data_IF_478624478990
#
_entry.id   IF_478624478990
#
_cell.length_a   1.000
_cell.length_b   1.000
_cell.length_c   1.000
_cell.angle_alpha   90.00
_cell.angle_beta   90.00
_cell.angle_gamma   90.00
#
_symmetry.space_group_name_H-M   'P 1'
#
loop_
_entity.id
_entity.type
_entity.pdbx_description
1 polymer ?
#
# COMPACT_ATOMS: atom_id res chain seq x y z
N UNK A 1 25.92 -27.74 5.44
CA UNK A 1 23.55 -27.53 5.03
C UNK A 1 23.89 -25.94 6.05
N UNK A 2 24.03 -25.00 4.88
CA UNK A 2 24.09 -23.90 5.81
C UNK A 2 23.12 -22.59 4.94
N UNK A 3 22.32 -22.16 5.80
CA UNK A 3 21.29 -20.95 6.02
C UNK A 3 20.65 -20.75 4.88
N UNK A 4 19.58 -21.61 5.32
CA UNK A 4 18.12 -20.91 4.88
C UNK A 4 18.20 -19.47 5.28
N UNK A 5 18.59 -18.39 5.16
CA UNK A 5 18.23 -17.13 5.94
C UNK A 5 16.62 -16.88 5.69
N UNK A 6 16.06 -16.65 6.56
CA UNK A 6 15.08 -16.19 7.07
C UNK A 6 14.67 -14.73 6.26
N UNK A 7 13.79 -15.78 4.83
CA UNK A 7 13.32 -14.73 4.23
C UNK A 7 12.52 -14.30 4.67
N UNK A 8 11.72 -12.68 4.37
CA UNK A 8 10.01 -12.34 4.46
C UNK A 8 8.85 -13.46 3.91
N UNK A 9 9.24 -14.32 3.04
CA UNK A 9 8.44 -15.01 2.29
C UNK A 9 7.99 -16.67 3.02
N UNK A 10 9.03 -16.70 4.16
CA UNK A 10 9.15 -17.85 4.29
C UNK A 10 7.46 -18.65 4.78
N UNK A 11 6.70 -18.01 5.57
CA UNK A 11 6.08 -18.51 5.11
C UNK A 11 5.06 -18.95 3.93
N UNK A 12 5.31 -18.80 2.76
CA UNK A 12 4.88 -18.67 1.71
C UNK A 12 5.53 -20.33 0.77
N UNK A 13 6.71 -20.31 1.06
CA UNK A 13 7.69 -21.64 0.88
C UNK A 13 7.04 -22.62 1.75
N UNK A 14 6.70 -22.51 3.34
CA UNK A 14 6.26 -23.67 3.47
C UNK A 14 4.69 -24.14 3.99
N UNK A 15 3.54 -22.93 2.88
CA UNK A 15 2.42 -23.54 2.75
C UNK A 15 2.28 -24.25 1.07
N UNK A 16 3.20 -23.37 0.89
CA UNK A 16 3.66 -24.36 -0.90
C UNK A 16 3.91 -25.62 -0.38
N UNK A 17 4.83 -25.87 0.43
CA UNK A 17 5.58 -27.07 0.24
C UNK A 17 4.26 -28.24 1.34
N UNK A 18 3.48 -27.66 1.87
CA UNK A 18 2.19 -28.34 2.57
C UNK A 18 1.18 -28.43 1.16
N UNK A 19 0.93 -28.01 0.37
CA UNK A 19 0.45 -27.67 -1.05
C UNK A 19 -0.68 -27.21 -0.68
N UNK A 20 -0.71 -26.39 0.35
CA UNK A 20 -1.81 -25.07 0.71
C UNK A 20 -1.27 -24.06 -0.61
N UNK A 21 -2.63 -23.89 -1.22
CA UNK A 21 -2.07 -22.42 -2.48
C UNK A 21 -2.13 -21.25 -1.17
N UNK A 22 -1.12 -20.23 -1.77
CA UNK A 22 -1.13 -18.78 -1.24
C UNK A 22 -0.42 -18.33 -1.98
N UNK A 23 -1.08 -16.69 -1.52
CA UNK A 23 -0.64 -15.29 -2.53
C UNK A 23 -0.12 -14.17 -1.98
N UNK A 24 0.88 -13.74 -2.47
CA UNK A 24 0.96 -12.44 -1.09
C UNK A 24 0.15 -11.38 -1.59
N UNK A 25 -0.11 -10.76 -1.06
CA UNK A 25 -0.65 -9.57 -0.86
C UNK A 25 -0.80 -7.91 -0.42
N UNK A 26 -1.44 -6.97 -0.54
CA UNK A 26 -0.77 -5.32 -0.01
C UNK A 26 0.06 -4.94 -0.13
N UNK A 27 1.24 -4.47 0.67
CA UNK A 27 2.45 -3.87 0.61
C UNK A 27 3.04 -4.28 -0.41
N UNK A 28 3.23 -5.65 -0.20
CA UNK A 28 4.52 -6.73 -0.93
C UNK A 28 3.59 -7.03 -2.22
N UNK A 29 2.98 -6.76 -2.34
CA UNK A 29 2.52 -7.37 -3.47
C UNK A 29 2.51 -6.27 -4.38
N UNK A 30 1.93 -4.85 -4.21
CA UNK A 30 2.53 -3.27 -4.68
C UNK A 30 3.84 -3.17 -4.92
N UNK A 31 4.68 -3.83 -3.63
CA UNK A 31 5.87 -3.43 -4.23
C UNK A 31 6.95 -3.93 -5.13
N UNK A 32 6.41 -5.64 -5.33
CA UNK A 32 6.96 -6.40 -6.31
C UNK A 32 6.50 -5.48 -7.89
N UNK A 33 5.53 -4.84 -8.15
CA UNK A 33 5.41 -4.14 -9.49
C UNK A 33 6.01 -2.68 -9.68
N UNK A 34 6.72 -2.48 -8.29
CA UNK A 34 7.79 -1.58 -8.45
C UNK A 34 7.25 0.32 -7.67
N UNK A 35 5.79 -0.29 -6.65
CA UNK A 35 5.63 1.08 -6.08
C UNK A 35 6.93 0.83 -4.78
N UNK A 36 7.22 2.24 -4.77
CA UNK A 36 7.97 2.48 -3.19
C UNK A 36 7.02 2.33 -2.36
N UNK A 37 6.94 1.56 -1.73
CA UNK A 37 5.68 1.01 0.27
C UNK A 37 6.93 0.78 1.28
N UNK A 38 6.72 1.20 1.69
CA UNK A 38 7.29 0.64 3.22
C UNK A 38 6.71 -0.90 3.41
N UNK A 39 6.98 -1.90 3.85
CA UNK A 39 6.50 -3.12 4.60
C UNK A 39 6.58 -3.20 5.52
N UNK A 40 5.34 -3.80 6.53
CA UNK A 40 5.33 -3.92 7.79
C UNK A 40 4.93 -5.76 8.17
N UNK A 41 3.82 -5.89 8.15
CA UNK A 41 3.22 -7.25 8.00
C UNK A 41 3.27 -8.05 6.85
N UNK A 42 3.35 -8.64 7.03
CA UNK A 42 3.54 -9.62 5.80
C UNK A 42 1.86 -10.37 5.47
N UNK A 43 1.19 -9.76 4.36
CA UNK A 43 -0.11 -10.45 4.11
C UNK A 43 -0.32 -11.77 3.10
N UNK A 44 -1.24 -12.63 3.32
CA UNK A 44 -0.92 -13.37 2.33
C UNK A 44 -2.55 -14.16 2.67
N UNK A 45 -2.85 -14.44 1.02
CA UNK A 45 -4.60 -14.80 0.90
C UNK A 45 -4.24 -16.34 0.82
N UNK A 46 -5.19 -17.18 1.78
CA UNK A 46 -4.99 -18.85 0.99
C UNK A 46 -6.58 -19.20 1.30
N UNK A 47 -7.07 -20.29 1.11
CA UNK A 47 -8.40 -20.82 0.81
C UNK A 47 -9.09 -20.92 2.32
N UNK A 48 -8.20 -21.59 3.15
CA UNK A 48 -8.73 -21.79 4.34
C UNK A 48 -7.54 -20.91 5.37
N UNK A 49 -7.98 -20.58 6.08
CA UNK A 49 -7.07 -19.37 7.00
C UNK A 49 -6.64 -20.57 8.01
N UNK A 50 -7.35 -21.01 8.65
CA UNK A 50 -7.49 -22.06 9.78
C UNK A 50 -6.37 -23.58 9.44
N UNK A 51 -6.65 -23.56 8.64
CA UNK A 51 -5.85 -24.79 7.54
C UNK A 51 -4.19 -24.58 7.89
N UNK A 52 -4.33 -23.39 6.97
CA UNK A 52 -2.93 -22.49 6.73
C UNK A 52 -2.42 -22.32 8.23
N UNK A 53 -2.93 -21.28 9.70
CA UNK A 53 -2.80 -21.02 10.27
C UNK A 53 -1.83 -22.23 10.97
N UNK A 54 -2.77 -23.76 11.17
CA UNK A 54 -1.76 -25.19 11.82
C UNK A 54 -0.93 -25.16 11.39
N UNK A 55 -0.80 -25.44 9.81
CA UNK A 55 0.19 -25.36 9.34
C UNK A 55 1.87 -25.13 9.56
N UNK A 56 1.65 -23.51 9.66
CA UNK A 56 2.66 -22.54 10.49
C UNK A 56 2.62 -22.80 11.72
N UNK A 57 1.92 -23.31 12.29
CA UNK A 57 2.35 -23.24 14.16
C UNK A 57 2.97 -24.57 14.41
N UNK A 58 2.30 -26.12 13.45
CA UNK A 58 3.37 -26.96 13.34
C UNK A 58 4.68 -26.41 13.41
N UNK A 59 4.97 -25.34 12.44
CA UNK A 59 6.16 -25.18 12.41
C UNK A 59 7.50 -24.54 13.29
N UNK A 60 6.56 -23.86 14.73
CA UNK A 60 6.68 -22.95 15.24
C UNK A 60 6.19 -21.83 15.45
N UNK A 61 5.54 -20.77 14.67
CA UNK A 61 4.80 -20.00 14.32
C UNK A 61 3.66 -19.50 15.88
N UNK A 62 3.30 -18.80 16.06
CA UNK A 62 2.79 -18.42 17.46
C UNK A 62 1.62 -17.68 16.67
N UNK A 63 0.06 -18.01 16.90
CA UNK A 63 -0.87 -17.11 16.87
C UNK A 63 -0.91 -16.33 17.98
N UNK A 64 -0.86 -14.88 17.47
CA UNK A 64 -1.44 -14.29 19.11
C UNK A 64 -3.01 -14.12 18.42
N UNK A 65 -3.91 -13.85 20.12
CA UNK A 65 -5.19 -13.83 20.47
C UNK A 65 -5.89 -13.00 19.81
N UNK A 66 -7.12 -13.05 19.35
CA UNK A 66 -8.13 -12.71 18.01
C UNK A 66 -8.53 -12.11 18.59
N UNK A 67 -8.06 -10.74 19.98
CA UNK A 67 -9.12 -10.19 20.13
C UNK A 67 -8.87 -8.37 19.86
N UNK A 68 -8.07 -8.54 19.26
CA UNK A 68 -7.33 -6.98 18.77
C UNK A 68 -6.59 -6.99 17.14
N UNK A 69 -6.72 -7.19 16.49
CA UNK A 69 -5.98 -7.56 15.46
C UNK A 69 -6.18 -6.45 14.00
N UNK A 70 -5.94 -5.76 14.05
CA UNK A 70 -5.75 -4.41 13.11
C UNK A 70 -5.29 -4.52 11.85
N UNK A 71 -5.27 -4.15 10.85
CA UNK A 71 -4.76 -3.79 9.34
C UNK A 71 -4.41 -2.50 9.35
N UNK A 72 -2.99 -2.56 9.86
CA UNK A 72 -2.60 -1.22 10.31
C UNK A 72 -3.09 -0.56 11.49
N UNK A 73 -3.71 0.83 11.31
CA UNK A 73 -4.61 1.14 12.25
C UNK A 73 -5.92 0.98 12.01
N UNK A 74 -6.04 0.42 11.27
CA UNK A 74 -7.98 -0.19 10.66
C UNK A 74 -8.32 -1.21 11.68
N UNK A 75 -9.54 -1.84 13.05
CA UNK A 75 -10.30 -2.81 13.13
C UNK A 75 -10.32 -3.95 11.62
N UNK A 76 -9.69 -4.97 11.41
CA UNK A 76 -10.05 -5.69 10.56
C UNK A 76 -11.98 -6.49 10.43
N UNK A 77 -12.70 -6.23 10.09
CA UNK A 77 -13.96 -6.88 10.08
C UNK A 77 -13.85 -8.18 9.60
N UNK A 78 -13.11 -8.78 8.55
CA UNK A 78 -12.73 -10.06 8.01
C UNK A 78 -12.06 -11.05 9.03
N UNK A 79 -12.42 -12.33 8.64
CA UNK A 79 -12.12 -13.50 9.55
C UNK A 79 -10.21 -13.25 8.90
N UNK A 80 -9.56 -13.46 9.96
CA UNK A 80 -8.07 -13.64 9.57
C UNK A 80 -7.36 -14.14 10.64
N UNK A 81 -5.94 -14.32 10.54
CA UNK A 81 -4.82 -15.11 11.94
C UNK A 81 -3.81 -13.96 12.08
N UNK A 82 -3.13 -13.17 12.93
CA UNK A 82 -1.93 -13.18 12.67
C UNK A 82 -0.54 -13.53 13.74
N UNK A 83 -0.03 -14.42 12.80
CA UNK A 83 1.08 -15.36 13.17
C UNK A 83 2.41 -14.30 13.59
N UNK A 84 3.08 -14.29 14.80
CA UNK A 84 4.59 -14.37 14.56
C UNK A 84 5.72 -15.17 14.24
N UNK A 85 6.35 -15.14 13.82
CA UNK A 85 7.68 -15.81 13.17
C UNK A 85 8.23 -17.11 14.91
N UNK A 86 8.35 -17.75 14.49
CA UNK A 86 9.45 -18.69 15.98
C UNK A 86 10.93 -17.60 16.23
N UNK A 87 10.53 -17.53 17.36
CA UNK A 87 11.84 -16.63 18.24
C UNK A 87 13.03 -17.24 18.12
N UNK A 88 13.79 -16.72 17.85
CA UNK A 88 15.00 -17.24 17.69
C UNK A 88 15.90 -16.79 18.73
N UNK A 89 15.57 -17.34 19.80
CA UNK A 89 15.98 -16.89 21.27
C UNK A 89 17.95 -16.69 21.23
N UNK A 90 18.82 -16.68 20.23
CA UNK A 90 19.88 -16.32 19.84
C UNK A 90 20.30 -15.00 19.69
N UNK A 91 18.80 -14.32 18.98
CA UNK A 91 18.96 -12.95 18.38
C UNK A 91 18.70 -11.96 19.32
N UNK A 92 17.97 -12.17 20.36
CA UNK A 92 17.44 -10.96 21.44
C UNK A 92 17.44 -10.95 22.32
N UNK A 93 19.26 -10.86 22.55
CA UNK A 93 19.46 -9.98 23.45
C UNK A 93 19.76 -8.73 23.19
N UNK A 94 18.99 -7.40 23.21
CA UNK A 94 19.59 -6.15 23.37
C UNK A 94 20.68 -5.75 24.53
N UNK A 95 21.63 -6.37 24.16
CA UNK A 95 23.07 -5.58 25.51
C UNK A 95 22.30 -4.37 25.38
N UNK A 96 21.17 -3.45 26.67
CA UNK A 96 20.78 -2.38 26.55
C UNK A 96 22.16 -2.25 27.82
N UNK A 97 23.37 -1.79 27.38
CA UNK A 97 24.26 -1.43 28.46
C UNK A 97 23.47 0.20 28.81
N UNK A 98 23.50 0.37 29.96
CA UNK A 98 22.33 1.91 30.26
C UNK A 98 23.82 2.58 29.89
N UNK A 99 23.78 3.61 28.99
CA UNK A 99 24.07 5.07 28.80
C UNK A 99 24.44 5.41 27.06
N UNK A 100 23.94 5.07 26.34
CA UNK A 100 24.05 5.33 24.86
C UNK A 100 22.93 6.35 24.33
N UNK A 101 23.55 7.22 23.80
CA UNK A 101 22.45 8.20 22.70
C UNK A 101 21.87 7.73 21.56
N UNK A 102 20.33 7.73 21.86
CA UNK A 102 19.68 7.39 20.49
C UNK A 102 20.47 7.27 19.27
N UNK A 103 20.25 5.85 18.78
CA UNK A 103 21.35 5.53 17.51
C UNK A 103 20.74 6.64 16.48
N UNK A 104 21.72 6.82 15.33
CA UNK A 104 21.05 7.60 14.25
C UNK A 104 19.66 7.20 13.63
N UNK A 105 19.07 8.02 12.99
CA UNK A 105 18.31 7.18 11.83
C UNK A 105 18.57 5.64 10.29
N UNK A 106 17.85 5.00 10.48
CA UNK A 106 18.99 4.13 10.19
C UNK A 106 18.49 4.30 8.16
N UNK A 107 19.99 4.03 7.82
CA UNK A 107 20.09 4.48 6.79
C UNK A 107 19.25 2.91 5.57
N UNK A 108 18.99 3.44 4.70
CA UNK A 108 18.32 3.12 3.67
C UNK A 108 18.83 1.78 2.76
N UNK A 109 18.44 0.33 4.06
CA UNK A 109 19.34 -0.82 3.91
C UNK A 109 18.41 -1.39 2.95
N UNK A 110 18.54 -2.11 1.65
CA UNK A 110 18.43 -2.78 0.87
C UNK A 110 17.62 -4.38 1.36
N UNK A 111 17.93 -4.62 2.53
CA UNK A 111 17.45 -5.89 3.66
C UNK A 111 15.78 -5.41 3.85
N UNK A 112 15.30 -6.26 3.17
CA UNK A 112 13.83 -6.63 3.85
C UNK A 112 13.85 -7.02 5.29
N UNK A 113 13.22 -5.98 6.14
CA UNK A 113 12.86 -5.84 6.97
C UNK A 113 12.28 -7.33 7.51
N UNK A 114 12.33 -8.51 8.44
CA UNK A 114 11.97 -9.80 8.75
C UNK A 114 10.38 -9.24 9.19
N UNK A 115 9.37 -9.95 8.37
CA UNK A 115 8.23 -9.90 8.99
C UNK A 115 8.25 -9.90 10.38
N UNK A 116 7.26 -8.75 10.86
CA UNK A 116 7.66 -8.53 12.16
C UNK A 116 5.95 -9.42 12.90
N UNK A 117 4.83 -9.75 11.69
CA UNK A 117 4.09 -10.79 11.48
C UNK A 117 3.59 -11.19 10.07
N UNK A 118 2.79 -12.51 10.14
CA UNK A 118 2.62 -13.17 8.75
C UNK A 118 1.12 -12.67 9.24
N UNK A 119 -0.04 -12.43 8.43
CA UNK A 119 -1.32 -12.39 8.70
C UNK A 119 -1.84 -12.87 7.81
N UNK A 120 -2.49 -14.03 7.60
CA UNK A 120 -3.17 -15.01 6.50
C UNK A 120 -5.08 -14.24 6.87
N UNK A 121 -5.26 -14.02 5.28
CA UNK A 121 -6.79 -13.97 5.04
C UNK A 121 -7.59 -14.53 4.11
N UNK A 122 -8.45 -14.90 4.08
CA UNK A 122 -9.36 -15.96 3.85
C UNK A 122 -9.17 -15.19 1.83
N UNK A 123 -9.11 -15.80 0.69
CA UNK A 123 -9.05 -15.50 -0.26
C UNK A 123 -10.39 -15.59 -0.54
N UNK A 124 -11.34 -15.82 -0.33
CA UNK A 124 -13.01 -15.31 -0.63
C UNK A 124 -13.24 -14.45 -0.54
N UNK A 125 -12.83 -13.09 0.73
CA UNK A 125 -13.22 -12.36 1.07
C UNK A 125 -12.69 -11.19 0.42
N UNK A 126 -11.10 -11.45 -0.17
CA UNK A 126 -10.86 -10.89 -0.98
C UNK A 126 -10.95 -10.89 -2.62
N UNK A 127 -11.91 -11.83 -2.46
CA UNK A 127 -12.65 -11.85 -4.36
C UNK A 127 -11.10 -12.09 -5.25
N UNK A 128 -10.31 -13.09 -4.68
CA UNK A 128 -9.50 -13.23 -5.38
C UNK A 128 -9.28 -15.04 -5.72
N UNK A 129 -9.19 -15.69 -7.17
CA UNK A 129 -9.49 -16.73 -7.42
C UNK A 129 -8.27 -17.70 -7.56
N UNK A 130 -7.70 -18.52 -6.84
CA UNK A 130 -6.51 -19.35 -7.62
C UNK A 130 -6.41 -19.98 -8.65
N UNK A 131 -5.47 -19.60 -9.47
CA UNK A 131 -5.07 -20.29 -10.52
C UNK A 131 -5.16 -21.95 -10.50
N UNK A 132 -4.95 -23.28 -11.39
CA UNK A 132 -5.07 -24.14 -10.99
C UNK A 132 -3.34 -24.21 -11.26
N UNK A 133 -2.43 -23.70 -11.47
CA UNK A 133 -1.13 -23.73 -11.13
C UNK A 133 -0.66 -22.69 -10.82
N UNK A 134 -0.32 -22.61 -9.85
CA UNK A 134 0.47 -21.52 -9.16
C UNK A 134 2.22 -21.64 -9.12
N UNK A 135 2.30 -20.36 -10.19
CA UNK A 135 3.96 -20.25 -10.42
C UNK A 135 4.55 -19.20 -9.96
N UNK A 136 4.10 -18.61 -9.25
CA UNK A 136 4.44 -17.07 -8.28
C UNK A 136 3.81 -16.85 -7.34
N UNK A 137 4.23 -16.56 -6.13
CA UNK A 137 3.97 -16.19 -4.70
C UNK A 137 3.17 -15.04 -4.82
N UNK A 138 3.20 -14.33 -6.36
CA UNK A 138 2.94 -12.70 -6.58
C UNK A 138 1.27 -12.94 -7.71
N UNK A 139 0.60 -12.28 -7.26
CA UNK A 139 -0.58 -12.55 -7.97
C UNK A 139 -0.17 -11.37 -9.47
N UNK A 140 -0.84 -11.97 -10.87
CA UNK A 140 -0.75 -10.98 -11.58
C UNK A 140 -1.44 -10.02 -11.74
N UNK A 141 -0.34 -8.39 -12.06
CA UNK A 141 -1.11 -6.85 -11.89
C UNK A 141 -2.71 -7.12 -12.54
N UNK A 142 -3.02 -7.41 -13.46
CA UNK A 142 -4.45 -7.33 -13.64
C UNK A 142 -5.75 -8.13 -12.65
N UNK A 143 -5.27 -9.29 -12.53
CA UNK A 143 -6.23 -9.86 -11.17
C UNK A 143 -6.08 -9.24 -9.60
N UNK A 144 -4.76 -8.26 -9.60
CA UNK A 144 -4.76 -7.66 -7.76
C UNK A 144 -5.09 -6.44 -8.21
N UNK A 145 -5.11 -5.89 -9.64
CA UNK A 145 -5.68 -4.90 -9.75
C UNK A 145 -7.38 -4.65 -9.71
N UNK A 146 -7.82 -5.90 -10.05
CA UNK A 146 -9.38 -6.31 -9.93
C UNK A 146 -9.86 -6.53 -8.60
N UNK A 147 -9.40 -7.68 -8.10
CA UNK A 147 -9.12 -7.72 -6.70
C UNK A 147 -9.70 -6.38 -5.83
N UNK A 148 -8.50 -5.95 -5.79
CA UNK A 148 -8.61 -4.47 -5.32
C UNK A 148 -9.88 -3.41 -5.20
N UNK A 149 -9.92 -3.52 -6.89
CA UNK A 149 -11.51 -2.47 -7.19
C UNK A 149 -12.69 -3.21 -6.43
N UNK A 150 -12.49 -4.32 -7.00
CA UNK A 150 -14.03 -5.37 -6.34
C UNK A 150 -14.07 -5.23 -5.12
N UNK A 151 -13.14 -5.23 -3.98
CA UNK A 151 -12.91 -5.22 -2.93
C UNK A 151 -13.23 -3.70 -2.41
N UNK A 152 -13.00 -2.82 -2.60
CA UNK A 152 -13.33 -1.23 -2.37
C UNK A 152 -14.65 -1.06 -2.97
N UNK A 153 -15.20 -1.41 -3.89
CA UNK A 153 -16.51 -1.52 -4.60
C UNK A 153 -17.38 -1.87 -4.01
N UNK A 154 -17.48 -3.24 -3.16
CA UNK A 154 -18.13 -3.99 -2.23
C UNK A 154 -18.34 -3.83 -0.91
N UNK A 155 -16.93 -2.86 -0.60
CA UNK A 155 -16.98 -3.14 1.28
C UNK A 155 -18.13 -1.38 1.63
N UNK A 156 -18.23 -1.38 2.78
CA UNK A 156 -18.89 -0.51 3.26
C UNK A 156 -17.93 0.74 3.43
N UNK A 157 -17.97 2.10 3.41
CA UNK A 157 -17.68 3.08 3.36
C UNK A 157 -17.64 4.18 4.66
N UNK A 158 -17.55 2.48 5.54
CA UNK A 158 -17.50 3.23 6.67
C UNK A 158 -16.31 2.76 7.74
N UNK A 159 -15.15 1.77 6.60
CA UNK A 159 -14.75 0.97 7.88
C UNK A 159 -13.02 1.40 7.34
N UNK A 160 -12.17 1.92 8.06
CA UNK A 160 -10.49 2.17 8.01
C UNK A 160 -10.25 1.52 6.57
N UNK A 161 -10.60 0.51 6.29
CA UNK A 161 -10.18 -0.22 4.76
C UNK A 161 -10.01 -0.06 3.83
N UNK A 162 -11.27 0.96 3.34
CA UNK A 162 -11.50 1.92 2.31
C UNK A 162 -10.63 2.62 1.53
N UNK A 163 -9.96 3.30 2.33
CA UNK A 163 -8.28 4.38 2.57
C UNK A 163 -7.08 3.50 2.20
N UNK A 164 -6.86 2.44 2.68
CA UNK A 164 -5.91 1.42 2.49
C UNK A 164 -6.09 1.11 1.05
N UNK A 165 -7.08 0.61 1.14
CA UNK A 165 -7.30 -0.34 -0.70
C UNK A 165 -7.54 0.72 -1.68
N UNK A 166 -8.19 2.46 -1.13
CA UNK A 166 -7.62 3.59 -2.06
C UNK A 166 -6.31 3.93 -2.40
N UNK A 167 -5.19 4.05 -1.43
CA UNK A 167 -4.10 3.96 -1.43
C UNK A 167 -3.57 2.70 -1.87
N UNK A 168 -3.69 1.99 -1.72
CA UNK A 168 -2.42 0.87 -2.56
C UNK A 168 -2.89 0.95 -3.74
N UNK A 169 -4.34 0.55 -4.29
CA UNK A 169 -4.65 1.02 -5.87
C UNK A 169 -4.19 2.87 -6.63
N UNK A 170 -4.25 3.90 -5.94
CA UNK A 170 -3.54 5.29 -6.19
C UNK A 170 -2.14 4.51 -6.21
N UNK A 171 -1.32 3.97 -5.56
CA UNK A 171 -0.11 3.64 -5.84
C UNK A 171 0.23 2.98 -7.49
N UNK A 172 -0.42 1.83 -7.46
CA UNK A 172 -0.76 1.27 -8.42
C UNK A 172 -0.52 2.37 -9.67
N UNK A 173 -1.83 3.41 -9.82
CA UNK A 173 -1.58 4.18 -11.07
C UNK A 173 -0.77 5.13 -11.03
N UNK A 174 0.01 5.78 -9.69
CA UNK A 174 1.21 6.32 -9.71
C UNK A 174 2.33 5.87 -10.26
N UNK A 175 2.73 4.82 -9.76
CA UNK A 175 4.00 3.69 -10.32
C UNK A 175 3.81 3.37 -11.22
N UNK A 176 2.65 2.27 -11.72
CA UNK A 176 3.01 1.42 -11.99
C UNK A 176 3.01 1.19 -14.03
N UNK A 177 3.91 1.38 -14.74
CA UNK A 177 3.79 2.41 -16.14
C UNK A 177 2.89 1.53 -17.11
N UNK A 178 2.56 0.45 -16.63
CA UNK A 178 1.39 -0.65 -17.32
C UNK A 178 -0.24 -0.08 -17.02
N UNK A 179 -0.20 0.20 -15.82
CA UNK A 179 -2.15 0.76 -15.23
C UNK A 179 -2.24 2.18 -16.12
N UNK A 180 -0.88 2.67 -16.62
CA UNK A 180 -1.49 4.28 -17.32
C UNK A 180 -1.62 3.96 -18.76
N UNK A 181 -2.17 2.79 -19.37
CA UNK A 181 -2.42 2.94 -20.66
C UNK A 181 -3.55 2.24 -20.46
N UNK A 182 -3.99 3.10 -21.63
CA UNK A 182 -5.40 3.07 -21.46
C UNK A 182 -5.97 1.23 -22.10
N UNK A 183 -4.96 0.92 -22.73
CA UNK A 183 -5.15 -0.83 -23.41
C UNK A 183 -5.11 -1.54 -22.14
N UNK A 184 -4.50 -1.16 -20.80
CA UNK A 184 -4.81 -2.10 -19.80
C UNK A 184 -6.15 -2.51 -19.38
N UNK A 185 -7.27 -2.03 -19.35
CA UNK A 185 -7.95 -2.29 -19.51
C UNK A 185 -8.80 -3.41 -20.00
N UNK A 186 -8.48 -3.82 -21.16
CA UNK A 186 -8.79 -5.08 -21.84
C UNK A 186 -8.67 -6.58 -20.87
N UNK A 187 -7.71 -6.28 -19.94
CA UNK A 187 -7.27 -7.10 -18.94
C UNK A 187 -8.10 -7.51 -17.97
N UNK A 188 -9.14 -6.19 -17.40
CA UNK A 188 -9.73 -6.31 -16.75
C UNK A 188 -11.05 -6.71 -16.78
N UNK A 189 -11.58 -7.33 -15.53
CA UNK A 189 -12.80 -7.73 -16.12
C UNK A 189 -13.90 -6.40 -16.71
N UNK A 190 -14.97 -6.63 -17.29
CA UNK A 190 -15.91 -5.64 -18.36
C UNK A 190 -16.38 -4.77 -16.87
N UNK A 191 -16.73 -4.51 -15.64
CA UNK A 191 -17.45 -3.97 -15.21
C UNK A 191 -16.70 -3.22 -14.20
N UNK A 192 -15.17 -3.53 -14.44
CA UNK A 192 -14.16 -2.43 -13.47
C UNK A 192 -13.24 -1.77 -14.31
N UNK A 193 -13.70 -1.63 -15.57
CA UNK A 193 -12.75 -1.31 -17.09
C UNK A 193 -13.30 0.32 -17.00
N UNK A 194 -14.21 0.88 -16.19
CA UNK A 194 -14.89 2.08 -16.50
C UNK A 194 -14.14 3.11 -15.08
N UNK A 195 -13.64 2.00 -13.90
CA UNK A 195 -13.25 2.87 -12.72
C UNK A 195 -11.23 3.28 -13.49
N UNK A 196 -11.27 2.33 -14.53
CA UNK A 196 -9.66 2.40 -15.02
C UNK A 196 -9.61 3.50 -15.97
N UNK A 197 -10.64 3.59 -16.56
CA UNK A 197 -10.91 5.36 -17.69
C UNK A 197 -11.34 5.80 -17.00
N UNK A 198 -11.85 6.21 -15.88
CA UNK A 198 -12.51 7.24 -14.85
C UNK A 198 -10.96 7.62 -13.86
N UNK A 199 -10.42 6.78 -13.57
CA UNK A 199 -9.23 6.95 -12.96
C UNK A 199 -7.88 8.04 -14.22
N UNK A 200 -7.96 7.77 -15.19
CA UNK A 200 -7.05 8.13 -16.40
C UNK A 200 -7.90 9.13 -16.65
N UNK A 201 -8.74 9.82 -16.38
CA UNK A 201 -9.77 10.44 -17.17
C UNK A 201 -9.22 12.05 -15.80
N UNK A 202 -8.44 11.92 -15.37
CA UNK A 202 -7.94 13.01 -14.03
C UNK A 202 -8.99 13.56 -12.78
N UNK A 203 -10.07 11.83 -13.04
CA UNK A 203 -11.05 12.19 -11.79
C UNK A 203 -10.42 12.26 -10.49
N UNK A 204 -10.53 12.72 -9.12
CA UNK A 204 -10.10 12.87 -7.87
C UNK A 204 -10.01 11.07 -7.26
N UNK A 205 -9.45 9.93 -7.77
CA UNK A 205 -9.25 8.46 -7.52
C UNK A 205 -9.24 8.42 -6.33
N UNK A 206 -9.52 7.52 -5.49
CA UNK A 206 -9.15 7.16 -4.09
C UNK A 206 -10.28 8.16 -3.22
N UNK A 207 -11.26 8.86 -3.26
CA UNK A 207 -11.96 9.50 -2.98
C UNK A 207 -13.54 9.34 -2.70
N UNK A 208 -14.29 9.46 -1.63
CA UNK A 208 -15.36 9.16 -1.45
C UNK A 208 -16.45 9.52 -2.50
N UNK A 209 -16.86 10.76 -3.26
CA UNK A 209 -17.33 11.21 -3.96
C UNK A 209 -16.96 9.96 -5.39
N UNK A 210 -15.80 9.84 -5.93
CA UNK A 210 -15.08 8.97 -6.68
C UNK A 210 -15.94 7.68 -6.53
N UNK A 211 -15.49 7.01 -5.21
CA UNK A 211 -15.77 5.56 -5.03
C UNK A 211 -17.30 5.34 -4.85
N UNK A 212 -18.39 6.32 -4.58
CA UNK A 212 -19.48 6.10 -4.77
C UNK A 212 -20.23 6.44 -6.21
N UNK A 213 -19.45 7.31 -7.39
CA UNK A 213 -20.09 7.17 -8.40
C UNK A 213 -19.77 5.88 -8.96
N UNK A 214 -18.49 5.37 -9.34
CA UNK A 214 -17.93 4.14 -9.82
C UNK A 214 -18.46 2.95 -9.06
N UNK A 215 -19.23 2.97 -8.04
CA UNK A 215 -20.47 1.85 -7.63
C UNK A 215 -21.72 1.88 -8.55
N UNK A 216 -21.94 3.27 -8.54
CA UNK A 216 -23.39 3.23 -9.13
C UNK A 216 -23.03 2.92 -11.26
N UNK A 217 -21.63 3.15 -11.40
CA UNK A 217 -21.56 2.72 -12.89
C UNK A 217 -21.39 1.55 -13.10
N UNK A 218 -20.61 0.46 -12.22
CA UNK A 218 -19.86 -0.87 -12.18
C UNK A 218 -21.61 -1.60 -11.82
N UNK A 219 -22.90 -0.90 -11.05
CA UNK A 219 -23.84 -1.36 -10.83
C UNK A 219 -24.70 -1.62 -12.30
N UNK A 220 -24.84 -0.26 -12.92
CA UNK A 220 -25.28 -0.19 -13.85
C UNK A 220 -24.70 -0.74 -15.19
N UNK A 221 -23.21 -1.02 -15.27
CA UNK A 221 -22.93 -1.86 -16.53
C UNK A 221 -23.27 -2.96 -16.27
N UNK A 222 -23.18 -4.04 -15.26
CA UNK A 222 -23.88 -5.16 -14.69
C UNK A 222 -25.08 -5.11 -14.83
N UNK A 223 -26.22 -3.78 -15.07
CA UNK A 223 -27.27 -4.20 -15.70
C UNK A 223 -27.36 -3.58 -16.87
N UNK A 224 -26.59 -3.50 -17.54
CA UNK A 224 -26.27 -3.48 -18.88
C UNK A 224 -27.48 -2.22 -19.16
N UNK A 225 -27.26 -0.81 -18.16
CA UNK A 225 -28.06 0.25 -18.53
C UNK A 225 -26.71 1.14 -18.67
N UNK A 226 -25.59 1.26 -19.10
CA UNK A 226 -24.38 1.84 -18.97
C UNK A 226 -23.45 1.19 -20.43
N UNK A 227 -22.71 1.99 -20.82
CA UNK A 227 -22.07 1.45 -21.49
C UNK A 227 -19.91 1.74 -21.78
N UNK A 228 -19.16 1.64 -21.94
CA UNK A 228 -17.66 2.14 -21.34
C UNK A 228 -17.71 2.84 -22.39
N UNK A 229 -17.18 3.81 -21.96
CA UNK A 229 -16.80 5.47 -22.29
C UNK A 229 -15.44 6.00 -22.01
N UNK A 230 -14.69 7.03 -22.07
CA UNK A 230 -13.51 7.65 -21.83
C UNK A 230 -13.52 8.42 -20.32
N UNK A 231 -14.65 8.57 -20.33
CA UNK A 231 -14.95 9.44 -19.26
C UNK A 231 -16.14 9.49 -18.53
N UNK A 232 -16.78 8.75 -17.59
CA UNK A 232 -18.15 8.47 -17.12
C UNK A 232 -19.03 9.81 -16.40
N UNK A 233 -18.24 11.10 -16.26
CA UNK A 233 -18.84 12.03 -15.72
C UNK A 233 -18.29 13.75 -16.02
N UNK A 234 -19.19 14.11 -15.86
CA UNK A 234 -18.63 15.88 -16.69
C UNK A 234 -17.35 16.29 -16.21
N UNK A 235 -16.92 17.19 -16.87
CA UNK A 235 -15.27 17.40 -16.33
C UNK A 235 -15.65 18.74 -15.52
N UNK A 236 -16.68 19.10 -15.17
CA UNK A 236 -17.15 20.52 -14.56
C UNK A 236 -18.29 20.01 -13.11
N UNK A 237 -18.11 18.73 -12.76
CA UNK A 237 -18.06 18.33 -11.81
C UNK A 237 -17.27 18.07 -10.75
N UNK A 238 -16.99 19.38 -10.00
CA UNK A 238 -16.06 19.78 -9.05
C UNK A 238 -15.76 19.21 -7.54
N UNK A 239 -16.85 17.82 -7.37
CA UNK A 239 -16.72 16.68 -6.80
C UNK A 239 -16.36 15.25 -7.31
N UNK A 240 -15.80 14.94 -8.37
CA UNK A 240 -15.22 14.50 -8.91
C UNK A 240 -13.77 14.74 -9.58
N UNK A 241 -13.96 16.65 -9.87
CA UNK A 241 -12.44 17.01 -10.48
C UNK A 241 -12.39 17.79 -9.53
N UNK A 242 -11.32 17.66 -8.86
CA UNK A 242 -10.90 18.87 -7.57
C UNK A 242 -9.40 20.00 -8.34
N UNK A 243 -8.77 19.82 -9.35
CA UNK A 243 -7.93 20.24 -9.21
C UNK A 243 -8.37 21.67 -9.44
N UNK A 244 -9.32 22.34 -9.79
CA UNK A 244 -9.95 23.66 -9.85
C UNK A 244 -10.42 24.13 -8.57
N UNK A 245 -10.64 23.21 -7.89
CA UNK A 245 -11.15 23.41 -6.43
C UNK A 245 -10.11 23.87 -5.77
N UNK A 246 -8.68 23.03 -5.58
CA UNK A 246 -7.79 22.91 -4.46
C UNK A 246 -6.57 23.83 -5.51
N UNK A 247 -6.34 24.79 -6.60
CA UNK A 247 -6.10 25.97 -6.97
C UNK A 247 -6.76 27.02 -6.64
N UNK A 248 -8.02 27.48 -6.43
CA UNK A 248 -8.56 28.42 -5.94
C UNK A 248 -8.30 28.24 -4.44
N UNK A 249 -8.48 27.21 -3.52
CA UNK A 249 -7.96 27.30 -1.90
C UNK A 249 -6.46 27.50 -2.27
N UNK A 250 -6.03 27.21 -2.99
CA UNK A 250 -3.85 27.17 -2.90
C UNK A 250 -4.52 28.69 -3.10
N UNK A 251 -4.90 29.32 -3.93
CA UNK A 251 -4.80 30.72 -3.89
C UNK A 251 -5.43 31.85 -3.16
N UNK A 252 -6.44 31.12 -2.13
CA UNK A 252 -7.12 31.85 -1.50
C UNK A 252 -6.34 32.23 0.04
N UNK A 253 -5.42 30.82 0.36
CA UNK A 253 -4.26 30.70 1.07
C UNK A 253 -2.95 32.28 1.46
N UNK A 254 -3.49 32.65 2.56
CA UNK A 254 -2.45 33.84 2.88
C UNK A 254 -1.05 33.38 2.72
N UNK A 255 -0.32 34.10 2.06
CA UNK A 255 0.92 33.35 1.68
C UNK A 255 1.90 33.14 3.28
N UNK A 256 2.50 32.16 3.45
CA UNK A 256 3.00 31.56 4.70
C UNK A 256 4.16 32.62 4.82
N UNK A 257 4.48 33.38 4.33
CA UNK A 257 6.15 34.48 4.43
C UNK A 257 5.03 35.61 3.79
N UNK A 258 5.12 36.50 4.37
CA UNK A 258 5.44 37.94 3.77
C UNK A 258 6.05 38.24 2.88
N UNK A 259 6.37 39.07 1.65
CA UNK A 259 7.41 39.74 0.83
C UNK A 259 8.71 40.05 1.69
N UNK A 260 8.16 40.79 2.90
CA UNK A 260 8.99 41.02 3.76
C UNK A 260 10.37 40.46 4.48
N UNK A 261 9.10 39.29 5.15
CA UNK A 261 10.36 38.03 5.84
C UNK A 261 11.07 37.27 4.81
N UNK A 262 10.05 36.59 3.68
CA UNK A 262 11.42 36.05 3.19
C UNK A 262 12.75 36.55 2.74
N UNK A 263 12.76 38.27 2.03
CA UNK A 263 13.66 39.04 1.96
C UNK A 263 14.80 39.02 3.24
N UNK A 264 13.82 38.95 4.30
CA UNK A 264 14.71 39.25 5.56
C UNK A 264 15.61 37.89 5.81
N UNK A 265 14.80 36.85 5.89
CA UNK A 265 15.69 35.59 5.81
C UNK A 265 16.80 34.83 4.80
N UNK A 266 16.36 35.67 4.02
CA UNK A 266 17.54 35.12 2.30
C UNK A 266 18.87 36.64 2.95
N UNK A 267 18.28 37.75 3.33
CA UNK A 267 19.52 38.51 3.77
C UNK A 267 20.18 37.63 4.94
N UNK A 268 19.72 36.96 5.86
CA UNK A 268 20.16 36.29 6.73
C UNK A 268 21.61 35.59 6.06
N UNK A 269 20.43 34.32 5.77
CA UNK A 269 21.39 33.54 5.10
C UNK A 269 22.56 33.79 4.40
N UNK A 270 22.81 35.26 3.21
CA UNK A 270 23.81 35.51 2.21
C UNK A 270 24.67 36.29 3.20
N UNK A 271 24.26 36.98 4.62
CA UNK A 271 25.22 37.47 5.88
C UNK A 271 25.91 35.94 6.45
N UNK A 272 25.83 35.00 6.55
CA UNK A 272 26.03 33.71 7.57
C UNK A 272 26.69 32.95 6.45
N UNK A 273 26.42 32.94 5.38
CA UNK A 273 27.44 32.43 3.98
C UNK A 273 29.11 33.13 4.04
N UNK A 274 28.87 34.33 4.12
CA UNK A 274 29.46 35.57 4.30
C UNK A 274 30.88 35.83 5.53
N UNK A 275 29.75 35.37 6.48
CA UNK A 275 30.80 35.08 7.91
C UNK A 275 31.65 33.64 7.36
N UNK A 276 31.14 32.82 7.37
CA UNK A 276 31.58 31.52 7.52
C UNK A 276 32.62 31.37 6.33
N UNK A 277 32.36 31.68 5.46
CA UNK A 277 33.69 32.06 4.35
C UNK A 277 34.85 32.93 4.58
N UNK A 278 34.33 34.06 5.34
CA UNK A 278 35.72 34.93 6.11
C UNK A 278 35.94 34.08 7.39
N UNK A 279 35.79 33.41 8.13
CA UNK A 279 36.23 32.40 9.23
C UNK A 279 37.14 31.53 8.68
N UNK A 280 36.94 31.00 7.30
CA UNK A 280 37.77 29.73 6.77
C UNK A 280 38.86 30.65 6.25
N UNK A 281 39.07 31.74 5.51
CA UNK A 281 40.35 32.36 5.33
C UNK A 281 41.36 32.77 6.28
N UNK A 282 40.98 32.75 7.31
CA UNK A 282 41.97 33.08 8.44
C UNK A 282 42.25 31.79 9.10
N UNK A 283 41.79 31.08 8.70
CA UNK A 283 42.18 29.40 9.08
C UNK A 283 43.11 28.82 8.89
N UNK A 284 44.12 29.35 7.35
CA UNK A 284 45.33 28.78 6.75
C UNK A 284 46.43 29.99 6.55
N UNK A 285 46.36 30.79 8.11
CA UNK A 285 47.77 31.55 8.00
C UNK A 285 48.63 31.44 8.96
#
# INVERSE_FOLDING_TARGET
MATEHATRFQPCYILRDSKIPCVIWCEDAVGYYGVPTVVFSLYILVPDIDNAANVLIERGWHLEDRAQTKFGNAQLGSAHHRLTPPIDETQNRPALSPGMEPPPPPSPSKIPVEPTTTILLPASEWNYTFPSIIQSFFPPLPELVDALIDRLLDDPLTDGMWNRLAVLIAYLYGYVPAVKEKSFADQLKYEHRQYHYDSLSGMASGTLPFIRHERKIRDALREGRFQLCDCSADREDESLFTDKVLARIRASMPSPFSPEEYEADKKREEEEERRQWADEDFSEG
#
